data_IF_816555275874
#
_entry.id   IF_816555275874
#
_cell.length_a   1.000
_cell.length_b   1.000
_cell.length_c   1.000
_cell.angle_alpha   90.00
_cell.angle_beta   90.00
_cell.angle_gamma   90.00
#
_symmetry.space_group_name_H-M   'P 1'
#
loop_
_entity.id
_entity.type
_entity.pdbx_description
1 polymer ?
#
# COMPACT_ATOMS: atom_id res chain seq x y z
N UNK A 1 15.54 -24.10 3.82
CA UNK A 1 14.76 -22.88 3.70
C UNK A 1 14.51 -22.52 5.62
N UNK A 2 15.44 -21.17 5.90
CA UNK A 2 15.33 -21.35 7.01
C UNK A 2 13.55 -20.34 7.50
N UNK A 3 13.10 -20.03 8.33
CA UNK A 3 11.93 -19.59 8.23
C UNK A 3 12.32 -18.41 8.55
N UNK A 4 12.14 -17.17 8.30
CA UNK A 4 12.45 -15.14 9.21
C UNK A 4 12.04 -15.58 10.69
N UNK A 5 12.93 -15.78 11.84
CA UNK A 5 12.22 -15.42 13.03
C UNK A 5 11.00 -14.24 13.11
N UNK A 6 10.35 -14.16 13.69
CA UNK A 6 8.93 -13.40 13.22
C UNK A 6 9.74 -12.53 14.68
N UNK A 7 10.37 -11.13 14.21
CA UNK A 7 10.31 -10.45 14.80
C UNK A 7 9.64 -9.76 16.27
N UNK A 8 9.81 -9.29 17.27
CA UNK A 8 7.93 -8.73 18.04
C UNK A 8 7.80 -7.13 17.23
N UNK A 9 6.99 -7.06 16.97
CA UNK A 9 6.44 -5.76 16.06
C UNK A 9 6.72 -4.52 16.69
N UNK A 10 7.68 -4.31 16.14
CA UNK A 10 8.56 -3.12 16.22
C UNK A 10 7.87 -2.32 15.56
N UNK A 11 7.43 -1.01 15.28
CA UNK A 11 6.73 0.19 14.68
C UNK A 11 8.07 0.21 13.91
N UNK A 12 7.34 1.28 12.64
CA UNK A 12 8.72 2.26 11.74
C UNK A 12 9.58 2.80 12.37
N UNK A 13 8.96 3.63 12.93
CA UNK A 13 9.49 4.81 13.83
C UNK A 13 10.50 3.75 14.62
N UNK A 14 10.39 2.82 15.59
CA UNK A 14 11.26 2.74 16.83
C UNK A 14 12.28 1.65 15.87
N UNK A 15 12.28 1.04 14.50
CA UNK A 15 13.10 0.60 13.85
C UNK A 15 14.05 1.36 12.92
N UNK A 16 13.47 2.97 12.59
CA UNK A 16 14.41 3.75 11.94
C UNK A 16 15.38 4.41 13.06
N UNK A 17 14.90 5.09 14.62
CA UNK A 17 15.82 5.39 15.40
C UNK A 17 16.63 4.16 16.05
N UNK A 18 16.03 3.04 15.31
CA UNK A 18 17.48 1.86 16.12
C UNK A 18 18.78 2.04 14.98
N UNK A 19 18.42 1.91 13.70
CA UNK A 19 19.10 2.12 12.75
C UNK A 19 19.61 3.04 12.48
N UNK A 20 19.77 4.58 13.33
CA UNK A 20 20.41 5.74 12.90
C UNK A 20 21.68 5.69 14.16
N UNK A 21 21.05 4.72 14.88
CA UNK A 21 22.28 4.39 15.98
C UNK A 21 23.34 3.29 15.77
N UNK A 22 22.66 2.45 15.16
CA UNK A 22 23.32 1.00 15.09
C UNK A 22 23.80 0.75 13.41
N UNK A 23 24.91 0.13 13.33
CA UNK A 23 25.41 -0.38 11.71
C UNK A 23 25.33 -1.96 11.49
N UNK A 24 24.64 -2.33 10.63
CA UNK A 24 24.54 -3.58 10.12
C UNK A 24 25.63 -4.26 10.39
N UNK A 25 26.63 -4.32 10.05
CA UNK A 25 28.16 -5.01 10.55
C UNK A 25 28.52 -4.93 12.04
N UNK A 26 27.52 -4.52 12.78
CA UNK A 26 27.52 -4.53 14.24
C UNK A 26 26.99 -6.52 14.58
N UNK A 27 26.40 -6.61 13.41
CA UNK A 27 25.58 -8.32 13.66
C UNK A 27 25.99 -9.07 12.85
N UNK A 28 26.76 -9.97 13.38
CA UNK A 28 27.13 -11.57 12.17
C UNK A 28 26.48 -12.33 11.94
N UNK A 29 24.82 -12.03 12.10
CA UNK A 29 23.66 -13.22 11.59
C UNK A 29 23.03 -12.31 10.75
N UNK A 30 23.32 -10.99 9.99
CA UNK A 30 22.36 -10.55 9.30
C UNK A 30 22.82 -10.89 7.93
N UNK A 31 22.21 -11.45 6.91
CA UNK A 31 22.63 -11.55 5.50
C UNK A 31 21.69 -10.68 4.66
N UNK A 32 22.86 -10.35 3.82
CA UNK A 32 22.15 -9.52 2.41
C UNK A 32 20.86 -9.86 1.90
N UNK A 33 19.81 -9.86 2.22
CA UNK A 33 18.39 -9.95 1.23
C UNK A 33 18.65 -9.75 -0.35
N UNK A 34 19.23 -10.62 -1.16
CA UNK A 34 18.53 -10.08 -2.55
C UNK A 34 17.58 -10.04 -3.05
N UNK A 35 16.59 -10.81 -2.83
CA UNK A 35 15.49 -10.99 -3.28
C UNK A 35 13.85 -10.14 -2.76
N UNK A 36 14.17 -8.93 -2.96
CA UNK A 36 13.48 -7.95 -2.54
C UNK A 36 12.65 -7.54 -3.78
N UNK A 37 11.11 -7.94 -4.12
CA UNK A 37 11.05 -7.99 -5.82
C UNK A 37 9.79 -6.26 -5.00
N UNK A 38 10.05 -5.50 -5.37
CA UNK A 38 9.40 -4.48 -5.66
C UNK A 38 7.99 -4.22 -7.00
N UNK A 39 6.56 -4.65 -6.32
CA UNK A 39 5.88 -4.41 -7.33
C UNK A 39 5.32 -2.88 -7.52
N UNK A 40 6.13 -1.87 -8.13
CA UNK A 40 6.25 -0.56 -8.42
C UNK A 40 5.06 -0.46 -9.66
N UNK A 41 3.71 -0.32 -8.72
CA UNK A 41 2.70 0.38 -9.77
C UNK A 41 2.59 1.55 -10.39
N UNK A 42 2.17 2.13 -10.98
CA UNK A 42 1.82 3.46 -11.34
C UNK A 42 0.34 3.73 -10.44
N UNK A 43 0.62 4.54 -9.87
CA UNK A 43 -0.47 4.99 -9.29
C UNK A 43 -1.36 5.66 -10.72
N UNK A 44 -2.58 5.60 -10.98
CA UNK A 44 -4.12 5.99 -11.57
C UNK A 44 -4.51 7.06 -10.69
N UNK A 45 -4.32 8.29 -11.41
CA UNK A 45 -5.03 9.41 -10.51
C UNK A 45 -6.48 9.72 -11.43
N UNK A 46 -7.59 10.15 -10.97
CA UNK A 46 -8.43 10.81 -11.74
C UNK A 46 -9.29 12.09 -10.85
N UNK A 47 -8.85 13.38 -11.65
CA UNK A 47 -9.47 14.47 -11.15
C UNK A 47 -11.07 14.20 -10.56
N UNK A 48 -10.99 13.95 -9.40
CA UNK A 48 -12.77 13.93 -9.13
C UNK A 48 -13.14 15.35 -7.72
N UNK A 49 -13.91 16.20 -7.74
CA UNK A 49 -14.60 17.10 -6.86
C UNK A 49 -14.84 16.32 -5.59
N UNK A 50 -13.79 16.95 -4.67
CA UNK A 50 -14.27 16.41 -3.20
C UNK A 50 -15.76 16.15 -2.60
N UNK A 51 -16.65 16.80 -2.59
CA UNK A 51 -18.06 16.45 -2.56
C UNK A 51 -18.83 15.39 -3.52
N UNK A 52 -18.12 15.39 -4.55
CA UNK A 52 -18.65 14.09 -5.18
C UNK A 52 -17.92 12.87 -4.89
N UNK A 53 -16.69 13.18 -4.46
CA UNK A 53 -15.67 11.30 -3.94
C UNK A 53 -16.45 11.43 -2.73
N UNK A 54 -16.91 12.18 -1.45
CA UNK A 54 -17.88 11.68 -0.34
C UNK A 54 -19.00 10.97 -0.71
N UNK A 55 -19.69 11.70 -2.07
CA UNK A 55 -21.26 10.66 -2.98
C UNK A 55 -20.58 9.05 -2.71
N UNK A 56 -19.93 9.46 -3.78
CA UNK A 56 -19.17 8.27 -4.47
C UNK A 56 -18.77 6.86 -2.88
N UNK A 57 -18.10 7.16 -2.15
CA UNK A 57 -17.36 6.07 -1.14
C UNK A 57 -19.11 6.41 -0.35
N UNK A 58 -19.44 6.84 -0.06
CA UNK A 58 -20.89 6.22 0.64
C UNK A 58 -21.68 5.16 -0.24
N UNK A 59 -21.53 5.72 -1.64
CA UNK A 59 -22.38 4.47 -2.71
C UNK A 59 -21.64 3.29 -2.37
N UNK A 60 -20.38 3.13 -2.65
CA UNK A 60 -19.62 2.04 -2.57
C UNK A 60 -19.37 1.47 -1.68
N UNK A 61 -18.94 1.87 -0.35
CA UNK A 61 -20.03 1.52 0.83
C UNK A 61 -20.70 0.80 1.17
N UNK A 62 -22.40 1.50 0.25
CA UNK A 62 -23.74 0.86 0.61
C UNK A 62 -23.63 -0.80 -0.36
N UNK A 63 -22.57 -0.35 -1.82
CA UNK A 63 -22.57 -1.60 -2.67
C UNK A 63 -21.66 -3.04 -2.35
N UNK A 64 -21.04 -2.99 -1.57
CA UNK A 64 -20.01 -3.56 -0.61
C UNK A 64 -18.65 -3.83 -2.15
N UNK A 65 -18.53 -2.68 -2.50
CA UNK A 65 -17.26 -2.39 -3.81
C UNK A 65 -16.64 -1.03 -3.20
N UNK A 66 -15.19 -1.18 -4.03
CA UNK A 66 -14.19 0.14 -4.17
C UNK A 66 -14.80 1.10 -4.35
N UNK A 67 -14.10 2.12 -3.94
CA UNK A 67 -14.53 3.37 -4.97
C UNK A 67 -14.26 3.55 -6.48
N UNK A 68 -12.53 3.22 -6.61
CA UNK A 68 -12.34 2.73 -7.73
C UNK A 68 -12.91 2.03 -8.95
N UNK A 69 -13.63 0.67 -8.52
CA UNK A 69 -14.51 -0.23 -8.68
C UNK A 69 -15.70 0.65 -9.47
N UNK A 70 -16.38 0.89 -8.47
CA UNK A 70 -18.04 1.76 -9.03
C UNK A 70 -17.36 3.16 -10.21
N UNK A 71 -16.30 3.92 -10.04
CA UNK A 71 -16.20 4.71 -10.73
C UNK A 71 -15.77 4.25 -12.09
N UNK A 72 -15.27 2.59 -12.01
CA UNK A 72 -14.76 2.71 -13.78
C UNK A 72 -15.95 1.59 -13.99
N UNK A 73 -16.25 1.06 -13.39
CA UNK A 73 -18.32 1.00 -13.71
C UNK A 73 -18.94 1.87 -14.27
N UNK A 74 -19.43 2.99 -13.76
CA UNK A 74 -19.91 4.33 -14.41
C UNK A 74 -19.69 4.64 -15.65
N UNK A 75 -18.44 4.90 -15.47
CA UNK A 75 -17.99 5.59 -16.70
C UNK A 75 -17.55 4.45 -17.81
N UNK A 76 -17.36 3.31 -17.92
CA UNK A 76 -17.75 2.49 -18.74
C UNK A 76 -19.18 2.26 -19.47
N UNK A 77 -20.18 2.51 -18.11
CA UNK A 77 -21.60 2.74 -18.70
C UNK A 77 -21.69 3.93 -19.91
N UNK A 78 -21.21 4.98 -19.46
CA UNK A 78 -21.22 6.12 -19.99
C UNK A 78 -20.31 6.58 -21.46
N UNK A 79 -19.20 5.37 -21.71
CA UNK A 79 -17.75 5.76 -22.61
C UNK A 79 -18.58 4.84 -23.28
N UNK A 80 -19.08 4.05 -23.50
CA UNK A 80 -19.45 2.81 -24.61
C UNK A 80 -20.62 3.01 -25.12
N UNK A 81 -21.09 4.43 -25.10
CA UNK A 81 -22.27 4.77 -25.70
C UNK A 81 -21.70 5.82 -26.97
#
# INVERSE_FOLDING_TARGET
MKKSKQIKNMSVYEASDFWDEHDFSEFEDVEEVKDIRFSLTRKKYIGVDTDLYLVIKKKAKKLHMTEDTLINECLREKAEV
#
